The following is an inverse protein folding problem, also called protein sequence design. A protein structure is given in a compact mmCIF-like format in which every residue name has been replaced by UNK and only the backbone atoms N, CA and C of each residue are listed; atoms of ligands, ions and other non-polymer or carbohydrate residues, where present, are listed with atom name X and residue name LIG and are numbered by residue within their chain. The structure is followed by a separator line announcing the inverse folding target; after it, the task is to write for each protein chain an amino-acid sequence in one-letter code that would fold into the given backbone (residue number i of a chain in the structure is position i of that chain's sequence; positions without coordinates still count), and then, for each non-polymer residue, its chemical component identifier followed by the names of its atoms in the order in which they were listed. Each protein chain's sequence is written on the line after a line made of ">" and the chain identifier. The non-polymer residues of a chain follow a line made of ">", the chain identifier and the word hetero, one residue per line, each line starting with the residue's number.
data_IF_860752545844
#
_entry.id   IF_860752545844
#
_cell.length_a   1.000
_cell.length_b   1.000
_cell.length_c   1.000
_cell.angle_alpha   90.00
_cell.angle_beta   90.00
_cell.angle_gamma   90.00
#
_symmetry.space_group_name_H-M   'P 1'
#
loop_
_entity.id
_entity.type
_entity.pdbx_description
1 polymer ?
#
# COMPACT_ATOMS: atom_id res chain seq x y z
N UNK A 1 6.29 11.63 23.75
CA UNK A 1 7.28 11.99 23.03
C UNK A 1 8.51 11.07 23.10
N UNK A 2 8.14 9.98 24.53
CA UNK A 2 9.93 8.90 24.42
C UNK A 2 8.78 7.39 23.05
N UNK A 3 8.09 7.43 23.24
CA UNK A 3 7.28 6.23 22.41
C UNK A 3 7.65 6.53 20.94
N UNK A 4 7.72 7.75 20.27
CA UNK A 4 8.05 7.63 18.85
C UNK A 4 9.58 7.20 18.64
N UNK A 5 10.24 7.65 19.19
CA UNK A 5 11.87 7.40 19.36
C UNK A 5 12.19 6.02 18.97
N UNK A 6 11.83 5.27 19.74
CA UNK A 6 12.13 3.74 19.82
C UNK A 6 11.46 2.89 18.93
N UNK A 7 10.44 3.00 17.90
CA UNK A 7 9.56 2.60 16.64
C UNK A 7 10.62 3.17 15.66
N UNK A 8 11.37 4.73 15.97
CA UNK A 8 12.35 5.23 15.30
C UNK A 8 13.52 4.42 14.79
N UNK A 9 14.19 3.87 16.30
CA UNK A 9 15.06 3.57 16.52
C UNK A 9 15.13 2.10 16.13
N UNK A 10 13.99 0.82 16.27
CA UNK A 10 14.01 -0.17 15.58
C UNK A 10 13.92 -0.23 14.28
N UNK A 11 12.90 0.51 13.19
CA UNK A 11 13.40 0.93 12.05
C UNK A 11 14.14 1.55 11.18
N UNK A 12 15.06 2.14 12.38
CA UNK A 12 16.13 2.92 11.44
C UNK A 12 17.77 2.11 11.75
N UNK A 13 17.38 1.19 12.63
CA UNK A 13 18.67 -0.38 12.47
C UNK A 13 18.30 -1.30 11.23
N UNK A 14 17.03 -1.40 10.76
CA UNK A 14 16.92 -1.81 9.48
C UNK A 14 16.47 -1.65 8.76
N UNK A 15 18.10 -0.98 8.08
CA UNK A 15 18.00 -0.55 6.97
C UNK A 15 18.02 -1.42 6.06
N UNK A 16 17.81 -2.90 6.19
CA UNK A 16 17.57 -4.34 5.11
C UNK A 16 16.01 -4.73 5.90
N UNK A 17 15.18 -3.95 5.28
CA UNK A 17 13.89 -4.38 5.01
C UNK A 17 13.34 -5.47 4.68
N UNK A 18 12.82 -6.47 4.42
CA UNK A 18 12.93 -7.73 3.97
C UNK A 18 13.03 -7.05 2.27
N UNK A 19 13.64 -7.92 1.58
CA UNK A 19 13.79 -7.19 0.38
C UNK A 19 12.76 -7.02 -0.62
N UNK A 20 11.18 -7.27 -0.42
CA UNK A 20 10.27 -7.00 -0.97
C UNK A 20 9.57 -5.76 -0.29
N UNK A 21 9.83 -5.28 0.80
CA UNK A 21 8.62 -3.80 0.89
C UNK A 21 10.56 -2.71 1.34
N UNK A 22 9.51 -1.51 0.35
CA UNK A 22 10.06 -0.17 0.72
C UNK A 22 9.73 0.44 1.45
N UNK A 23 9.90 1.16 2.85
CA UNK A 23 9.08 2.09 3.52
C UNK A 23 9.57 3.87 2.78
N UNK A 24 8.26 4.27 2.57
CA UNK A 24 8.32 5.78 2.22
C UNK A 24 7.47 6.69 3.25
N UNK A 25 8.21 7.88 3.16
CA UNK A 25 7.77 9.53 3.81
C UNK A 25 6.34 9.65 3.53
N UNK A 26 5.50 10.25 3.91
CA UNK A 26 4.90 11.00 3.39
C UNK A 26 4.68 11.72 1.96
N UNK A 27 5.80 12.73 2.19
CA UNK A 27 6.23 13.63 0.58
C UNK A 27 6.38 12.35 -0.40
N UNK A 28 7.42 11.32 -0.29
CA UNK A 28 7.95 10.29 -1.19
C UNK A 28 6.34 9.33 -1.12
N UNK A 29 5.30 9.05 -0.86
CA UNK A 29 4.43 8.42 -1.08
C UNK A 29 3.50 9.36 -2.17
N UNK A 30 3.70 11.11 -1.75
CA UNK A 30 2.66 11.97 -2.21
C UNK A 30 3.36 11.86 -4.04
N UNK A 31 4.20 11.86 -4.24
CA UNK A 31 5.13 11.85 -5.60
C UNK A 31 5.01 10.05 -6.26
N UNK A 32 4.69 9.44 -5.27
CA UNK A 32 4.59 8.07 -5.88
C UNK A 32 2.94 8.08 -6.50
N UNK A 33 2.08 7.96 -5.72
CA UNK A 33 0.37 8.31 -6.14
C UNK A 33 0.05 9.46 -6.98
N UNK A 34 0.70 10.36 -7.19
CA UNK A 34 0.20 11.87 -7.66
C UNK A 34 -0.03 10.90 -9.64
N UNK A 35 1.14 10.56 -10.52
CA UNK A 35 0.69 9.92 -11.35
C UNK A 35 0.14 8.56 -11.80
N UNK A 36 -0.39 8.02 -10.70
CA UNK A 36 -1.81 6.81 -10.51
C UNK A 36 -3.09 7.69 -10.71
N UNK A 37 -3.36 8.83 -9.85
CA UNK A 37 -4.41 9.66 -9.97
C UNK A 37 -4.20 10.04 -11.27
N UNK A 38 -3.25 10.34 -11.86
CA UNK A 38 -3.17 11.30 -13.34
C UNK A 38 -3.86 10.31 -14.59
N UNK A 39 -3.13 8.72 -14.36
CA UNK A 39 -3.52 7.36 -14.86
C UNK A 39 -5.03 7.40 -15.09
N UNK A 40 -5.61 7.10 -13.44
CA UNK A 40 -6.39 6.20 -13.71
C UNK A 40 -7.83 7.78 -14.07
N UNK A 41 -7.15 8.83 -13.58
CA UNK A 41 -8.23 10.36 -13.98
C UNK A 41 -8.50 10.25 -15.80
N UNK A 42 -7.03 9.98 -16.64
CA UNK A 42 -7.19 9.99 -18.06
C UNK A 42 -8.39 8.56 -17.90
N UNK A 43 -7.78 7.13 -18.08
CA UNK A 43 -8.89 6.12 -18.09
C UNK A 43 -9.69 6.32 -17.99
N UNK A 44 -10.65 6.71 -17.08
CA UNK A 44 -11.97 8.05 -16.59
C UNK A 44 -12.90 8.36 -17.44
N UNK A 45 -11.50 9.53 -18.70
CA UNK A 45 -11.73 10.17 -19.58
C UNK A 45 -12.16 9.16 -20.65
N UNK A 46 -11.84 8.31 -21.05
CA UNK A 46 -11.69 7.18 -21.91
C UNK A 46 -12.92 6.20 -21.99
N UNK A 47 -13.32 6.25 -21.28
CA UNK A 47 -14.61 5.16 -21.25
C UNK A 47 -16.05 6.11 -20.62
N UNK A 48 -17.12 5.54 -21.31
CA UNK A 48 -18.23 6.38 -21.54
C UNK A 48 -19.14 6.04 -20.19
N UNK A 49 -19.99 7.22 -19.68
CA UNK A 49 -20.94 6.82 -18.51
C UNK A 49 -21.39 6.00 -18.27
N UNK A 50 -21.24 5.00 -17.53
CA UNK A 50 -22.05 3.76 -16.78
C UNK A 50 -21.53 2.73 -17.01
N UNK A 51 -20.69 2.86 -17.63
CA UNK A 51 -19.80 1.56 -18.10
C UNK A 51 -19.20 0.99 -16.79
N UNK A 52 -18.51 -0.35 -16.79
CA UNK A 52 -18.14 -1.12 -15.70
C UNK A 52 -16.74 -0.44 -15.62
N UNK A 53 -16.37 -0.54 -16.80
CA UNK A 53 -14.57 0.05 -16.91
C UNK A 53 -14.61 1.10 -16.24
N UNK A 54 -15.24 2.06 -16.48
CA UNK A 54 -15.47 3.62 -16.08
C UNK A 54 -15.93 3.84 -14.26
N UNK A 55 -16.25 2.66 -14.04
CA UNK A 55 -16.94 2.58 -12.48
C UNK A 55 -15.83 1.83 -11.65
N UNK A 56 -15.38 1.05 -12.36
CA UNK A 56 -13.49 0.88 -11.99
C UNK A 56 -12.60 1.40 -11.84
N UNK A 57 -12.28 2.75 -12.79
CA UNK A 57 -11.63 3.33 -12.82
C UNK A 57 -11.93 4.80 -11.72
N UNK A 58 -13.13 4.79 -11.81
CA UNK A 58 -14.16 5.63 -10.76
C UNK A 58 -13.56 5.46 -9.11
N UNK A 59 -13.43 4.25 -8.96
CA UNK A 59 -13.22 3.39 -7.36
C UNK A 59 -11.95 3.69 -7.22
N UNK A 60 -11.32 3.41 -8.14
CA UNK A 60 -9.39 3.45 -7.90
C UNK A 60 -9.21 4.74 -7.54
N UNK A 61 -9.62 5.56 -8.80
CA UNK A 61 -9.21 7.46 -8.23
C UNK A 61 -9.76 7.51 -6.64
N UNK A 62 -10.75 7.61 -6.38
CA UNK A 62 -10.90 7.64 -5.07
C UNK A 62 -10.25 7.17 -3.99
N UNK A 63 -10.31 5.84 -4.43
CA UNK A 63 -9.22 5.01 -3.35
C UNK A 63 -8.13 5.57 -3.19
N UNK A 64 -7.35 5.76 -4.03
CA UNK A 64 -6.53 7.03 -4.22
C UNK A 64 -6.54 8.08 -3.89
N UNK A 65 -6.83 9.07 -3.75
CA UNK A 65 -7.53 10.57 -3.26
C UNK A 65 -7.63 10.28 -1.72
N UNK A 66 -8.51 8.98 -1.38
CA UNK A 66 -8.91 8.45 0.27
C UNK A 66 -7.51 8.44 0.54
N UNK A 67 -6.46 7.80 0.14
CA UNK A 67 -5.41 7.43 0.46
C UNK A 67 -4.30 8.57 0.95
N UNK A 68 -3.89 9.39 0.25
CA UNK A 68 -3.83 10.73 0.17
C UNK A 68 -4.21 11.73 0.64
N UNK A 69 -5.43 11.68 1.01
CA UNK A 69 -5.82 12.54 2.24
C UNK A 69 -5.76 11.82 3.65
N UNK A 70 -5.42 10.51 3.41
CA UNK A 70 -5.69 10.00 5.30
C UNK A 70 -3.79 10.22 5.14
N UNK A 71 -3.35 9.91 4.17
CA UNK A 71 -1.92 10.27 4.91
C UNK A 71 -1.54 11.72 5.48
N UNK A 72 -2.46 13.02 4.64
CA UNK A 72 -2.15 14.03 4.73
C UNK A 72 -2.03 14.72 6.06
N UNK A 73 -3.70 13.93 6.95
CA UNK A 73 -4.39 14.21 8.04
C UNK A 73 -3.51 13.42 8.88
N UNK A 74 -2.80 12.42 8.60
CA UNK A 74 -2.04 11.72 10.08
C UNK A 74 -0.40 12.47 10.28
N UNK A 75 0.09 13.02 9.39
CA UNK A 75 1.22 14.11 9.68
C UNK A 75 2.50 13.26 10.09
N UNK A 76 3.01 11.73 9.79
CA UNK A 76 3.71 11.23 9.85
C UNK A 76 3.96 10.18 10.80
N UNK A 77 2.74 10.14 11.53
CA UNK A 77 1.91 8.89 12.43
C UNK A 77 1.32 7.52 11.64
N UNK A 78 2.02 7.22 10.28
CA UNK A 78 1.96 6.48 10.18
C UNK A 78 3.40 5.89 9.36
N UNK A 79 3.09 4.63 9.34
CA UNK A 79 3.99 3.80 8.49
C UNK A 79 3.73 3.07 6.26
N UNK A 80 4.28 3.40 5.89
CA UNK A 80 3.95 3.91 4.35
C UNK A 80 4.64 2.57 3.78
N UNK A 81 4.34 1.26 3.56
CA UNK A 81 5.02 0.56 2.69
C UNK A 81 4.64 0.27 1.12
N UNK A 82 5.79 0.16 0.23
CA UNK A 82 5.27 -0.28 -0.89
C UNK A 82 5.82 -1.97 -1.25
N UNK A 83 5.01 -2.59 -1.74
CA UNK A 83 5.49 -3.55 -2.05
C UNK A 83 6.09 -3.90 -3.61
N UNK A 84 6.95 -5.35 -3.52
CA UNK A 84 7.35 -5.26 -4.84
C UNK A 84 8.51 -7.03 -4.61
N UNK A 85 7.28 -8.13 -5.19
CA UNK A 85 7.94 -9.19 -5.18
C UNK A 85 9.23 -9.62 -5.28
N UNK A 86 9.86 -8.85 -6.58
CA UNK A 86 10.89 -9.07 -7.21
C UNK A 86 11.65 -8.26 -6.95
N UNK A 87 13.05 -7.95 -6.07
CA UNK A 87 13.80 -6.77 -6.57
C UNK A 87 15.05 -6.60 -7.22
N UNK A 88 14.96 -7.95 -7.88
CA UNK A 88 15.85 -8.31 -9.24
C UNK A 88 15.31 -8.57 -10.76
N UNK A 89 14.12 -7.63 -11.03
CA UNK A 89 13.37 -8.08 -12.54
C UNK A 89 14.28 -6.88 -12.80
N UNK A 90 15.59 -6.41 -13.46
CA UNK A 90 15.82 -5.06 -14.87
C UNK A 90 14.49 -5.98 -15.66
N UNK A 91 13.48 -5.68 -16.19
CA UNK A 91 12.72 -5.66 -17.30
C UNK A 91 12.49 -4.40 -17.84
N UNK A 92 13.06 -4.81 -19.40
CA UNK A 92 13.66 -3.98 -20.59
C UNK A 92 12.78 -2.52 -20.58
N UNK A 93 13.86 -1.51 -21.36
CA UNK A 93 13.54 -0.33 -22.07
C UNK A 93 12.53 0.09 -22.00
N UNK A 94 12.00 0.89 -20.62
CA UNK A 94 11.72 2.13 -20.74
C UNK A 94 11.00 2.13 -19.49
N UNK A 95 11.64 3.73 -18.99
CA UNK A 95 11.77 4.35 -17.81
C UNK A 95 10.36 3.90 -16.63
N UNK A 96 10.48 3.06 -15.67
CA UNK A 96 9.85 3.13 -14.38
C UNK A 96 10.23 1.97 -13.20
N UNK A 97 11.19 1.47 -13.48
CA UNK A 97 11.95 0.36 -12.49
C UNK A 97 11.80 0.32 -11.28
N UNK A 98 11.29 1.72 -10.28
CA UNK A 98 11.08 0.95 -9.23
C UNK A 98 9.40 1.78 -8.52
N UNK A 99 8.72 1.06 -9.21
CA UNK A 99 7.11 1.31 -8.64
C UNK A 99 6.17 -0.28 -8.34
N UNK A 100 6.34 0.30 -6.60
CA UNK A 100 5.66 -0.42 -5.71
C UNK A 100 4.43 -1.07 -6.75
N UNK A 101 4.09 -2.30 -6.36
CA UNK A 101 2.81 -3.06 -6.68
C UNK A 101 1.59 -3.21 -6.07
N UNK A 102 1.52 -2.75 -4.58
CA UNK A 102 1.01 -2.32 -3.56
C UNK A 102 1.41 -1.68 -3.26
N UNK A 103 0.96 -0.46 -2.09
CA UNK A 103 1.04 0.37 -0.73
C UNK A 103 -0.29 -0.03 -0.18
N UNK A 104 0.56 0.00 1.11
CA UNK A 104 -0.03 -0.50 2.52
C UNK A 104 0.53 0.53 3.80
N UNK A 105 -0.43 0.84 4.25
CA UNK A 105 -0.56 2.19 5.14
C UNK A 105 -0.93 1.43 6.65
N UNK A 106 -0.23 1.65 7.03
CA UNK A 106 -0.08 0.73 8.82
C UNK A 106 -0.08 2.42 9.80
N UNK A 107 -1.26 2.12 10.46
CA UNK A 107 -1.26 3.07 12.07
C UNK A 107 -0.27 2.61 12.94
N UNK A 108 0.61 3.25 13.79
CA UNK A 108 1.08 2.75 14.90
C UNK A 108 0.00 3.11 15.96
N UNK A 109 -0.61 1.93 16.46
CA UNK A 109 -1.54 2.44 17.77
C UNK A 109 -1.05 2.14 18.91
N UNK A 110 0.07 0.72 19.17
CA UNK A 110 0.80 0.62 20.09
C UNK A 110 2.02 -0.04 20.46
N UNK A 111 2.86 -0.84 20.82
CA UNK A 111 4.29 -0.51 20.82
C UNK A 111 4.21 -2.11 19.91
N UNK A 112 3.12 -2.84 20.02
CA UNK A 112 3.04 -4.67 19.68
C UNK A 112 1.93 -4.28 18.60
N UNK A 113 1.34 -3.26 18.42
CA UNK A 113 0.04 -3.84 17.74
C UNK A 113 0.44 -2.32 16.18
N UNK A 114 0.39 -3.03 14.68
CA UNK A 114 0.65 -2.19 13.44
C UNK A 114 -0.99 -2.74 12.91
N UNK A 115 -1.79 -1.10 12.71
CA UNK A 115 -3.35 -1.49 12.07
C UNK A 115 -3.29 -1.22 10.69
N UNK A 116 -3.38 -1.92 9.79
CA UNK A 116 -3.53 -1.87 8.33
C UNK A 116 -4.97 -1.27 7.86
N UNK A 117 -5.04 -0.10 7.38
CA UNK A 117 -5.72 1.23 7.12
C UNK A 117 -6.29 1.23 6.01
N UNK A 118 -5.38 1.22 4.92
CA UNK A 118 -5.36 1.19 3.66
C UNK A 118 -4.35 0.42 2.85
N UNK A 119 -5.12 -0.43 1.72
CA UNK A 119 -4.44 -0.86 0.41
C UNK A 119 -4.43 -0.40 -0.54
N UNK A 120 -3.60 0.10 -1.03
CA UNK A 120 -4.03 0.45 -2.74
C UNK A 120 -2.46 -0.33 -3.17
N UNK A 121 -3.84 -0.79 -4.70
CA UNK A 121 -2.97 -1.36 -5.88
C UNK A 121 -2.29 -0.48 -6.57
N UNK A 122 -1.40 -0.36 -7.50
CA UNK A 122 -1.13 0.37 -8.50
C UNK A 122 -1.51 0.22 -9.65
N UNK A 123 -2.32 1.25 -10.36
CA UNK A 123 -3.69 1.38 -11.28
C UNK A 123 -2.55 0.93 -12.72
N UNK A 124 -1.54 1.82 -12.80
CA UNK A 124 -0.54 1.80 -14.06
C UNK A 124 0.05 -0.06 -14.00
N UNK A 125 0.08 -0.36 -13.05
CA UNK A 125 0.38 -2.22 -13.28
C UNK A 125 -0.54 -2.90 -14.29
N UNK A 126 -0.20 -3.67 -15.15
CA UNK A 126 -1.29 -4.88 -15.99
C UNK A 126 -0.94 -5.67 -16.55
N UNK A 127 0.24 -6.08 -14.86
CA UNK A 127 0.34 -7.76 -14.41
C UNK A 127 -0.99 -8.43 -13.78
N UNK A 128 -0.31 -9.72 -13.33
CA UNK A 128 -1.65 -10.29 -12.99
C UNK A 128 -0.60 -10.36 -11.70
N UNK A 129 -1.15 -10.17 -10.48
CA UNK A 129 -0.46 -9.70 -8.89
C UNK A 129 -1.03 -10.76 -7.91
N UNK A 130 -0.11 -11.77 -7.43
CA UNK A 130 -0.12 -12.72 -6.92
C UNK A 130 -0.51 -12.16 -5.50
N UNK A 131 -1.67 -11.80 -5.20
CA UNK A 131 -2.13 -11.33 -4.01
C UNK A 131 -1.86 -12.12 -2.16
N UNK A 132 -1.67 -13.91 -2.91
CA UNK A 132 -1.43 -14.68 -1.94
C UNK A 132 -0.29 -14.83 -1.61
N UNK A 133 1.09 -14.39 -2.57
CA UNK A 133 2.47 -13.63 -2.17
C UNK A 133 2.48 -12.38 -1.03
N UNK A 134 1.79 -11.71 -1.57
CA UNK A 134 1.83 -10.28 -1.19
C UNK A 134 1.09 -10.49 0.35
N UNK A 135 0.38 -11.29 0.84
CA UNK A 135 -0.01 -11.32 2.00
C UNK A 135 1.07 -12.09 2.69
N UNK A 136 1.50 -13.44 2.42
CA UNK A 136 2.27 -14.15 2.97
C UNK A 136 3.70 -13.22 3.13
N UNK A 137 3.95 -12.64 2.50
CA UNK A 137 5.06 -11.50 2.92
C UNK A 137 5.13 -10.29 3.97
N UNK A 138 3.95 -9.97 3.99
CA UNK A 138 3.18 -8.77 4.75
C UNK A 138 3.31 -9.71 6.11
N UNK A 139 2.56 -10.66 6.18
CA UNK A 139 2.81 -11.31 7.44
C UNK A 139 4.24 -11.83 7.81
N UNK A 140 5.03 -12.22 7.11
CA UNK A 140 6.06 -12.74 7.39
C UNK A 140 7.16 -11.24 8.00
N UNK A 141 6.60 -10.25 7.09
CA UNK A 141 7.37 -9.19 7.70
C UNK A 141 6.73 -8.77 9.04
N UNK A 142 5.31 -8.81 9.66
CA UNK A 142 5.10 -8.10 11.07
C UNK A 142 5.84 -9.45 11.65
N UNK A 143 5.49 -10.61 11.64
CA UNK A 143 5.63 -11.98 12.19
C UNK A 143 7.44 -11.23 12.56
N UNK A 144 8.36 -11.20 11.73
CA UNK A 144 10.05 -10.92 11.72
C UNK A 144 9.84 -9.62 12.96
N UNK A 145 9.33 -8.81 12.84
CA UNK A 145 9.27 -7.79 13.77
C UNK A 145 8.70 -7.91 15.14
N UNK A 146 8.06 -9.18 15.20
CA UNK A 146 7.12 -9.85 16.59
C UNK A 146 6.25 -8.33 16.90
N UNK A 147 5.86 -7.96 15.66
CA UNK A 147 4.25 -6.94 16.10
C UNK A 147 3.20 -7.70 15.34
N UNK A 148 2.04 -7.68 15.91
CA UNK A 148 0.45 -8.11 15.74
C UNK A 148 0.34 -7.21 14.29
N UNK A 149 -0.71 -7.70 13.58
CA UNK A 149 -1.01 -7.05 12.57
C UNK A 149 -2.84 -7.02 12.79
N UNK A 150 -2.92 -5.65 12.85
CA UNK A 150 -4.54 -5.70 12.66
C UNK A 150 -5.28 -5.20 11.42
N UNK A 151 -6.18 -6.16 11.22
CA UNK A 151 -6.67 -5.69 9.96
C UNK A 151 -7.85 -5.22 10.09
N UNK A 152 -8.61 -5.19 11.16
CA UNK A 152 -9.91 -4.79 11.60
C UNK A 152 -10.42 -3.39 10.68
N UNK A 153 -9.78 -2.25 10.34
CA UNK A 153 -9.71 -0.91 9.72
C UNK A 153 -9.90 -1.47 7.97
N UNK A 154 -9.50 -2.32 7.57
CA UNK A 154 -9.64 -2.53 6.30
C UNK A 154 -11.21 -2.78 5.69
N UNK A 155 -12.43 -2.97 7.21
CA UNK A 155 -13.87 -3.07 6.94
C UNK A 155 -14.40 -1.94 6.18
N UNK A 156 -13.97 -0.29 6.27
CA UNK A 156 -13.67 0.72 6.10
C UNK A 156 -13.60 1.58 4.65
N UNK A 157 -12.21 0.75 4.25
CA UNK A 157 -11.65 1.45 3.22
C UNK A 157 -11.97 0.32 2.05
N UNK A 158 -12.09 0.74 0.54
CA UNK A 158 -12.45 0.02 -0.66
C UNK A 158 -13.81 -0.99 -0.45
N UNK A 159 -14.42 -0.57 0.08
CA UNK A 159 -15.84 -0.95 0.47
C UNK A 159 -15.48 -2.82 1.08
N UNK A 160 -14.51 -2.62 2.63
CA UNK A 160 -14.08 -3.82 3.02
C UNK A 160 -13.56 -5.21 1.95
N UNK A 161 -13.35 -4.69 0.25
CA UNK A 161 -12.69 -5.84 -0.17
C UNK A 161 -11.29 -6.35 -0.19
N UNK A 162 -10.28 -5.52 0.58
CA UNK A 162 -9.47 -6.12 0.97
C UNK A 162 -9.56 -6.94 2.42
N UNK A 163 -10.35 -6.57 3.24
CA UNK A 163 -11.02 -7.03 4.41
C UNK A 163 -11.27 -8.14 4.01
N UNK A 164 -12.10 -8.86 2.98
CA UNK A 164 -12.81 -9.93 2.56
C UNK A 164 -11.58 -10.47 2.13
N UNK A 165 -10.66 -10.33 1.18
CA UNK A 165 -9.23 -11.33 0.49
C UNK A 165 -8.88 -11.48 1.58
N UNK A 166 -8.36 -10.93 2.66
CA UNK A 166 -7.32 -11.41 3.63
C UNK A 166 -8.09 -12.14 4.77
N UNK A 167 -9.21 -12.58 5.17
CA UNK A 167 -10.23 -13.19 5.66
C UNK A 167 -10.07 -14.53 4.82
N UNK A 168 -10.87 -14.15 3.52
CA UNK A 168 -11.04 -15.44 2.85
C UNK A 168 -9.87 -16.04 1.80
N UNK A 169 -8.76 -15.39 2.25
CA UNK A 169 -7.56 -16.24 1.65
C UNK A 169 -6.91 -17.02 2.54
N UNK A 170 -7.29 -17.86 3.26
CA UNK A 170 -6.74 -19.64 3.48
C UNK A 170 -7.00 -20.02 2.78
N UNK A 171 -5.84 -20.32 1.99
CA UNK A 171 -5.58 -21.57 1.64
C UNK A 171 -3.93 -21.50 1.14
#
# INVERSE_FOLDING_TARGET
>A
MKFFLFFTTILTTCNSFTEKFLRYTTPQLFTKLRPMIDYTSEKIRQFDYGTLEREHWLSCNHNLHKSLKYAKLRNDKCLYLGWMPNSNIQYSNSAEIDTPYIFVFLDIESQNILQLTHIVQNPCIQVNIDYGLFKKQLQQFTDNVGIYLDISQLKKFDNGRWYLDFIHSRS
#
